data_IF_859460828320
#
_entry.id   IF_859460828320
#
_cell.length_a   1.000
_cell.length_b   1.000
_cell.length_c   1.000
_cell.angle_alpha   90.00
_cell.angle_beta   90.00
_cell.angle_gamma   90.00
#
_symmetry.space_group_name_H-M   'P 1'
#
loop_
_entity.id
_entity.type
_entity.pdbx_description
1 polymer ?
#
# COMPACT_ATOMS: atom_id res chain seq x y z
N UNK A 1 14.71 12.13 -17.19
CA UNK A 1 14.90 10.77 -17.21
C UNK A 1 13.15 9.92 -16.51
N UNK A 2 13.81 8.86 -17.64
CA UNK A 2 12.45 7.97 -17.26
C UNK A 2 12.51 6.93 -16.36
N UNK A 3 11.89 6.68 -15.53
CA UNK A 3 11.95 6.05 -14.10
C UNK A 3 12.18 4.45 -15.16
N UNK A 4 12.81 3.95 -14.47
CA UNK A 4 13.33 2.63 -14.52
C UNK A 4 12.13 1.30 -14.41
N UNK A 5 11.98 0.53 -14.61
CA UNK A 5 11.38 -0.66 -14.61
C UNK A 5 12.28 -1.57 -13.98
N UNK A 6 12.01 -2.20 -12.73
CA UNK A 6 13.03 -3.19 -11.95
C UNK A 6 11.95 -4.78 -11.57
N UNK A 7 12.72 -5.48 -11.78
CA UNK A 7 12.22 -6.47 -11.14
C UNK A 7 12.29 -6.51 -9.16
N UNK A 8 10.78 -6.63 -8.58
CA UNK A 8 10.72 -6.75 -7.70
C UNK A 8 10.44 -8.18 -7.13
N UNK A 9 11.69 -9.00 -5.97
CA UNK A 9 11.72 -10.22 -5.91
C UNK A 9 11.58 -11.05 -6.80
N UNK A 10 11.76 -12.07 -6.91
CA UNK A 10 11.96 -13.37 -7.41
C UNK A 10 11.05 -14.26 -8.20
N UNK A 11 9.81 -13.10 -7.91
CA UNK A 11 8.21 -14.03 -8.48
C UNK A 11 8.38 -13.48 -9.70
N UNK A 12 8.71 -13.05 -10.60
CA UNK A 12 8.42 -12.55 -11.24
C UNK A 12 7.70 -11.17 -11.56
N UNK A 13 7.36 -10.36 -10.90
CA UNK A 13 7.05 -9.15 -10.60
C UNK A 13 8.06 -7.92 -11.23
N UNK A 14 7.44 -7.67 -12.09
CA UNK A 14 8.31 -5.97 -12.63
C UNK A 14 7.41 -4.91 -12.54
N UNK A 15 8.17 -3.49 -12.13
CA UNK A 15 7.42 -2.20 -11.85
C UNK A 15 8.57 -1.50 -11.43
N UNK A 16 7.68 -0.12 -11.43
CA UNK A 16 8.87 0.75 -11.56
C UNK A 16 9.25 1.04 -10.26
N UNK A 17 10.58 1.55 -10.35
CA UNK A 17 12.09 1.57 -8.95
C UNK A 17 10.48 2.49 -8.49
N UNK A 18 9.88 3.47 -8.48
CA UNK A 18 9.16 4.52 -7.47
C UNK A 18 7.72 4.02 -8.01
N UNK A 19 7.45 4.04 -6.70
CA UNK A 19 5.51 3.78 -6.66
C UNK A 19 5.36 5.13 -6.23
N UNK A 20 4.22 5.13 -6.25
CA UNK A 20 3.13 6.50 -5.61
C UNK A 20 2.16 5.87 -4.84
N UNK A 21 2.51 6.30 -3.32
CA UNK A 21 1.56 6.67 -2.56
C UNK A 21 0.23 6.98 -2.26
N UNK A 22 -0.98 6.28 -2.41
CA UNK A 22 -2.53 7.17 -2.70
C UNK A 22 -2.72 7.11 -1.16
N UNK A 23 -2.13 6.93 0.23
CA UNK A 23 -1.87 7.49 1.07
C UNK A 23 -3.34 8.92 1.57
N UNK A 24 -2.37 9.93 1.05
CA UNK A 24 -2.67 11.25 0.92
C UNK A 24 -4.09 11.74 0.34
N UNK A 25 -4.23 11.14 -0.59
CA UNK A 25 -5.71 11.10 -1.39
C UNK A 25 -6.98 10.36 -0.77
N UNK A 26 -6.61 9.69 0.38
CA UNK A 26 -7.92 8.96 1.06
C UNK A 26 -7.81 9.20 1.96
N UNK A 27 -6.84 9.84 2.88
CA UNK A 27 -6.98 10.02 4.27
C UNK A 27 -7.38 11.59 4.70
N UNK A 28 -7.97 12.71 4.64
CA UNK A 28 -8.18 13.65 4.41
C UNK A 28 -9.21 14.10 6.04
N UNK A 29 -8.79 15.14 6.25
CA UNK A 29 -9.34 15.86 7.40
C UNK A 29 -10.04 17.23 6.76
N UNK A 30 -11.82 17.00 6.52
CA UNK A 30 -11.79 18.20 5.51
C UNK A 30 -11.48 18.27 4.26
N UNK A 31 -11.13 19.70 4.05
CA UNK A 31 -10.30 20.21 2.80
C UNK A 31 -8.49 20.14 3.15
N UNK A 32 -7.86 19.18 3.79
CA UNK A 32 -6.37 19.02 3.91
C UNK A 32 -6.61 17.48 3.64
N UNK A 33 -5.34 17.34 3.58
CA UNK A 33 -4.47 15.99 3.82
C UNK A 33 -4.04 15.90 5.26
N UNK A 34 -2.96 14.62 5.61
CA UNK A 34 -2.45 13.97 6.31
C UNK A 34 -1.66 14.99 7.14
N UNK A 35 -1.26 15.71 6.18
CA UNK A 35 -0.16 17.04 6.28
C UNK A 35 -1.04 18.25 5.69
N UNK A 36 -1.79 18.45 6.67
CA UNK A 36 -2.51 20.30 6.51
C UNK A 36 -2.07 20.56 5.23
N UNK A 37 -2.11 19.89 3.88
CA UNK A 37 -2.13 20.61 2.61
C UNK A 37 -3.38 20.51 2.08
N UNK A 38 -3.66 21.71 1.12
CA UNK A 38 -4.99 21.41 0.38
C UNK A 38 -4.69 21.27 -1.07
N UNK A 39 -4.77 19.65 -1.24
CA UNK A 39 -4.56 19.10 -2.62
C UNK A 39 -6.30 18.80 -2.91
N UNK A 40 -6.05 18.74 -4.19
CA UNK A 40 -7.08 18.59 -5.13
C UNK A 40 -7.40 16.56 -5.03
N UNK A 41 -8.22 16.16 -4.16
CA UNK A 41 -8.39 15.01 -3.50
C UNK A 41 -9.89 14.50 -4.29
N UNK A 42 -10.16 15.27 -5.14
CA UNK A 42 -11.36 14.86 -5.85
C UNK A 42 -11.08 13.72 -6.86
N UNK A 43 -12.55 12.97 -7.77
CA UNK A 43 -11.74 11.94 -8.72
C UNK A 43 -11.24 12.57 -10.07
N UNK A 44 -11.40 13.66 -9.95
CA UNK A 44 -10.44 14.47 -11.10
C UNK A 44 -9.08 14.59 -11.26
N UNK A 45 -8.76 14.97 -9.75
CA UNK A 45 -7.89 15.75 -9.32
C UNK A 45 -7.09 14.23 -9.16
N UNK A 46 -7.31 13.13 -8.37
CA UNK A 46 -6.50 11.73 -8.53
C UNK A 46 -6.32 11.35 -9.88
N UNK A 47 -7.16 11.53 -10.95
CA UNK A 47 -7.07 10.78 -12.27
C UNK A 47 -6.40 11.65 -12.57
N UNK A 48 -6.29 13.05 -12.81
CA UNK A 48 -4.90 13.74 -13.39
C UNK A 48 -3.56 13.10 -12.59
N UNK A 49 -3.45 12.89 -11.18
CA UNK A 49 -2.03 13.01 -10.61
C UNK A 49 -1.62 11.60 -11.16
N UNK A 50 -2.61 10.42 -11.28
CA UNK A 50 -2.02 9.14 -12.05
C UNK A 50 -1.74 9.63 -13.41
N UNK A 51 -2.11 10.49 -14.00
CA UNK A 51 -2.20 10.37 -15.72
C UNK A 51 -0.63 10.98 -15.68
N UNK A 52 -0.63 11.86 -15.13
CA UNK A 52 1.00 12.43 -15.04
C UNK A 52 2.44 11.45 -14.23
N UNK A 53 1.80 11.01 -13.37
CA UNK A 53 2.60 9.79 -12.83
C UNK A 53 2.83 9.06 -14.17
N UNK A 54 2.12 8.24 -14.66
CA UNK A 54 2.37 7.60 -15.89
C UNK A 54 2.96 7.93 -16.51
N UNK A 55 3.12 9.60 -16.88
CA UNK A 55 3.56 10.18 -18.25
C UNK A 55 5.21 10.19 -17.23
N UNK A 56 5.55 9.68 -16.00
CA UNK A 56 6.83 10.19 -16.04
C UNK A 56 7.38 8.37 -15.51
N UNK A 57 6.71 7.58 -15.89
CA UNK A 57 7.46 6.37 -15.98
C UNK A 57 6.89 5.19 -14.89
N UNK A 58 5.77 6.24 -14.08
CA UNK A 58 5.53 5.27 -12.86
C UNK A 58 4.60 4.14 -13.08
N UNK A 59 4.87 3.02 -12.95
CA UNK A 59 3.92 2.08 -12.85
C UNK A 59 2.81 1.65 -11.79
N UNK A 60 3.84 1.88 -10.82
CA UNK A 60 3.00 1.49 -9.19
C UNK A 60 2.09 2.31 -8.53
N UNK A 61 1.01 1.77 -8.50
CA UNK A 61 0.41 2.44 -7.37
C UNK A 61 -0.11 1.70 -6.32
N UNK A 62 -0.03 2.53 -5.23
CA UNK A 62 0.00 1.86 -3.86
C UNK A 62 -1.23 2.19 -2.75
N UNK A 63 -2.11 1.31 -2.59
CA UNK A 63 -3.34 2.34 -1.81
C UNK A 63 -3.67 1.26 -0.50
N UNK A 64 -4.52 1.55 0.28
CA UNK A 64 -4.77 0.56 1.62
C UNK A 64 -6.49 0.75 1.27
N UNK A 65 -7.15 -0.21 2.11
CA UNK A 65 -9.03 -0.29 2.31
C UNK A 65 -9.00 0.50 3.35
N UNK A 66 -7.98 0.98 4.26
CA UNK A 66 -7.91 1.77 5.54
C UNK A 66 -8.01 3.16 5.29
N UNK A 67 -7.30 3.64 4.10
CA UNK A 67 -7.33 4.83 3.25
C UNK A 67 -8.41 5.51 2.51
N UNK A 68 -8.75 6.15 3.80
CA UNK A 68 -10.37 6.77 3.99
C UNK A 68 -10.64 7.91 4.64
N UNK A 69 -11.97 8.79 4.90
CA UNK A 69 -11.89 10.36 5.19
C UNK A 69 -11.75 9.45 6.88
N UNK A 70 -11.29 10.53 7.66
CA UNK A 70 -11.12 10.16 9.34
C UNK A 70 -12.22 10.00 10.12
N UNK A 71 -13.51 10.48 9.78
CA UNK A 71 -14.88 10.33 9.95
C UNK A 71 -15.37 8.98 9.68
N UNK A 72 -14.69 8.34 8.55
CA UNK A 72 -14.79 6.46 8.54
C UNK A 72 -14.10 5.83 9.36
N UNK A 73 -12.86 6.56 9.67
CA UNK A 73 -12.08 5.72 10.26
C UNK A 73 -12.56 5.54 11.67
N UNK A 74 -13.10 7.15 12.43
CA UNK A 74 -13.30 7.20 13.82
C UNK A 74 -14.41 6.31 14.27
N UNK A 75 -15.78 5.77 12.82
CA UNK A 75 -17.00 4.89 13.25
C UNK A 75 -16.86 3.76 13.40
N UNK A 76 -15.71 3.23 13.11
CA UNK A 76 -15.21 2.18 13.27
C UNK A 76 -15.56 1.15 12.28
N UNK A 77 -15.74 1.53 10.78
CA UNK A 77 -16.55 1.44 9.90
C UNK A 77 -15.97 0.41 9.06
N UNK A 78 -15.62 -0.73 8.96
CA UNK A 78 -15.41 -1.99 8.30
C UNK A 78 -16.00 -1.60 6.60
N UNK A 79 -16.52 -0.70 6.47
CA UNK A 79 -17.08 -0.35 4.75
C UNK A 79 -16.38 0.92 4.58
N UNK A 80 -15.77 0.26 3.50
CA UNK A 80 -15.42 1.50 2.45
C UNK A 80 -16.55 2.59 2.32
N UNK A 81 -15.79 3.80 3.16
CA UNK A 81 -17.03 5.10 3.15
C UNK A 81 -17.07 5.25 1.50
N UNK A 82 -17.96 6.08 1.13
CA UNK A 82 -18.54 6.77 -0.24
C UNK A 82 -16.87 7.45 -0.70
N UNK A 83 -15.80 7.43 0.00
CA UNK A 83 -14.88 8.61 -0.51
C UNK A 83 -13.64 8.19 0.18
N UNK A 84 -13.18 6.63 -0.32
CA UNK A 84 -11.74 5.63 0.22
C UNK A 84 -10.64 6.31 -1.21
N UNK A 85 -9.79 6.04 -1.17
CA UNK A 85 -8.49 6.38 -1.91
C UNK A 85 -8.71 5.16 -3.10
N UNK A 86 -8.94 4.15 -3.12
CA UNK A 86 -9.63 2.70 -3.83
C UNK A 86 -10.51 3.57 -4.85
N UNK A 87 -11.89 3.88 -4.23
CA UNK A 87 -12.73 4.57 -5.09
C UNK A 87 -12.34 5.90 -6.09
N UNK A 88 -11.30 6.85 -5.27
CA UNK A 88 -11.03 7.82 -6.22
C UNK A 88 -10.20 7.35 -7.15
N UNK A 89 -9.45 6.47 -7.17
CA UNK A 89 -8.46 5.44 -8.17
C UNK A 89 -9.06 5.53 -9.23
N UNK A 90 -10.53 4.82 -9.30
CA UNK A 90 -11.31 4.35 -9.99
C UNK A 90 -11.41 4.73 -11.56
N UNK A 91 -11.34 6.15 -11.58
CA UNK A 91 -11.36 6.68 -12.40
C UNK A 91 -10.42 6.92 -13.39
N UNK A 92 -8.87 7.32 -12.95
CA UNK A 92 -7.72 7.18 -13.24
C UNK A 92 -6.95 6.35 -13.89
N UNK A 93 -7.28 5.22 -12.70
CA UNK A 93 -7.25 3.40 -13.46
C UNK A 93 -7.79 2.59 -15.00
N UNK A 94 -9.07 3.61 -15.12
CA UNK A 94 -9.89 3.31 -16.05
C UNK A 94 -9.66 3.94 -17.59
N UNK A 95 -8.91 4.94 -17.32
CA UNK A 95 -8.27 5.83 -18.17
C UNK A 95 -6.64 5.56 -18.93
N UNK A 96 -6.44 5.04 -18.02
CA UNK A 96 -4.84 4.08 -18.31
C UNK A 96 -5.11 2.78 -18.38
N UNK A 97 -5.82 1.91 -18.36
CA UNK A 97 -5.57 0.30 -18.43
C UNK A 97 -4.96 -0.12 -19.24
N UNK A 98 -3.99 -0.65 -18.56
CA UNK A 98 -2.73 -1.74 -18.91
C UNK A 98 -1.43 -0.75 -18.80
N UNK A 99 -0.95 0.55 -18.01
CA UNK A 99 -0.35 1.54 -18.31
C UNK A 99 0.42 1.23 -16.92
N UNK A 100 -0.21 0.67 -15.40
CA UNK A 100 -0.48 0.48 -14.48
C UNK A 100 -0.55 -0.98 -13.57
N UNK A 101 0.44 -0.81 -12.21
CA UNK A 101 0.39 -1.93 -11.54
C UNK A 101 -0.38 -1.56 -10.10
N UNK A 102 -1.26 -2.14 -9.67
CA UNK A 102 -2.32 -1.46 -8.31
C UNK A 102 -1.71 -2.67 -7.29
N UNK A 103 -1.08 -1.99 -6.38
CA UNK A 103 -1.01 -2.85 -4.83
C UNK A 103 -2.07 -2.22 -3.79
N UNK A 104 -2.77 -2.90 -3.07
CA UNK A 104 -3.69 -2.74 -1.92
C UNK A 104 -3.58 -3.56 -1.14
N UNK A 105 -4.39 -3.27 0.33
CA UNK A 105 -3.74 -4.16 1.43
C UNK A 105 -5.39 -4.57 2.21
N UNK A 106 -5.39 -5.91 2.64
CA UNK A 106 -6.30 -6.07 3.86
C UNK A 106 -5.75 -5.53 4.88
N UNK A 107 -6.80 -5.21 5.33
CA UNK A 107 -6.46 -4.19 7.00
C UNK A 107 -5.24 -5.10 7.72
N UNK A 108 -6.18 -5.91 8.37
CA UNK A 108 -5.31 -7.11 9.16
C UNK A 108 -5.37 -8.96 8.58
N UNK A 109 -4.99 -9.38 8.74
CA UNK A 109 -4.47 -10.97 8.69
C UNK A 109 -5.57 -11.52 9.14
N UNK A 110 -5.99 -12.47 8.45
CA UNK A 110 -7.49 -12.92 9.42
C UNK A 110 -8.16 -14.41 8.44
N UNK A 111 -9.63 -14.88 9.16
CA UNK A 111 -10.01 -16.07 8.61
C UNK A 111 -10.13 -15.88 7.09
N UNK A 112 -10.08 -17.08 6.09
CA UNK A 112 -10.12 -16.98 4.91
C UNK A 112 -11.35 -16.35 4.25
N UNK A 113 -12.47 -15.93 5.02
CA UNK A 113 -13.43 -15.87 4.08
C UNK A 113 -13.26 -14.28 4.71
N UNK A 114 -12.62 -13.56 5.50
CA UNK A 114 -12.82 -12.84 5.95
C UNK A 114 -12.00 -12.13 5.28
N UNK A 115 -10.70 -11.98 4.50
CA UNK A 115 -9.46 -11.84 3.38
C UNK A 115 -10.10 -12.00 2.11
N UNK A 116 -10.40 -13.13 1.79
CA UNK A 116 -11.09 -13.30 0.46
C UNK A 116 -12.61 -11.73 0.23
N UNK A 117 -13.36 -11.53 1.37
CA UNK A 117 -14.59 -10.63 0.87
C UNK A 117 -13.71 -8.92 1.21
N UNK A 118 -12.70 -9.17 1.85
CA UNK A 118 -12.15 -7.58 1.22
C UNK A 118 -11.30 -7.67 0.53
N UNK A 119 -10.73 -8.73 -0.45
CA UNK A 119 -9.94 -8.57 -1.82
C UNK A 119 -11.55 -8.04 -2.64
N UNK A 120 -12.27 -8.82 -2.37
CA UNK A 120 -13.83 -8.26 -3.54
C UNK A 120 -14.36 -6.95 -3.55
N UNK A 121 -14.09 -6.39 -2.24
CA UNK A 121 -14.52 -5.25 -2.35
C UNK A 121 -13.37 -3.98 -2.59
N UNK A 122 -12.25 -4.37 -2.40
CA UNK A 122 -10.99 -3.79 -3.19
C UNK A 122 -11.53 -3.75 -4.71
N UNK A 123 -11.18 -4.47 -5.00
CA UNK A 123 -11.80 -4.91 -6.72
C UNK A 123 -12.59 -3.95 -7.23
N UNK A 124 -13.97 -4.27 -6.06
CA UNK A 124 -15.50 -3.38 -6.81
C UNK A 124 -15.21 -1.91 -6.64
N UNK A 125 -14.21 -1.69 -5.68
CA UNK A 125 -14.38 -0.49 -5.19
C UNK A 125 -13.74 0.12 -6.56
N UNK A 126 -12.43 -0.57 -7.07
CA UNK A 126 -11.27 0.24 -7.78
C UNK A 126 -11.86 -0.08 -9.21
N UNK A 127 -13.00 -1.08 -9.21
CA UNK A 127 -13.54 -1.05 -10.94
C UNK A 127 -12.65 -2.08 -11.88
N UNK A 128 -11.82 -3.17 -10.94
CA UNK A 128 -11.13 -4.07 -11.78
C UNK A 128 -11.14 -5.37 -11.44
N UNK A 129 -10.69 -6.30 -12.11
CA UNK A 129 -10.92 -7.37 -11.99
C UNK A 129 -9.79 -8.36 -11.43
N UNK A 130 -8.93 -7.77 -11.09
CA UNK A 130 -7.06 -8.60 -10.68
C UNK A 130 -6.77 -7.28 -9.84
N UNK A 131 -6.27 -7.83 -8.92
CA UNK A 131 -4.95 -6.95 -8.24
C UNK A 131 -3.77 -7.09 -8.76
N UNK A 132 -2.95 -6.57 -9.07
CA UNK A 132 -1.03 -6.68 -9.07
C UNK A 132 -0.78 -7.18 -8.08
N UNK A 133 -0.89 -6.80 -6.93
CA UNK A 133 -0.23 -6.53 -5.42
C UNK A 133 -1.15 -6.94 -4.27
N UNK A 134 -1.36 -7.48 -3.25
CA UNK A 134 -2.38 -7.68 -2.34
C UNK A 134 -1.41 -7.97 -1.24
N UNK A 135 -1.38 -7.32 -0.52
CA UNK A 135 -0.88 -7.11 1.18
C UNK A 135 -1.50 -7.21 1.88
N UNK A 136 -0.94 -8.04 3.05
CA UNK A 136 -1.77 -7.95 4.53
C UNK A 136 -1.08 -6.54 5.11
N UNK A 137 -2.02 -5.76 5.49
CA UNK A 137 -1.01 -4.62 6.25
C UNK A 137 -0.99 -4.20 7.43
N UNK A 138 -1.49 -5.34 8.23
CA UNK A 138 -0.99 -5.75 9.74
C UNK A 138 -1.57 -6.96 10.06
N UNK A 139 -0.54 -7.95 10.72
CA UNK A 139 -0.08 -8.91 11.49
C UNK A 139 -1.72 -8.83 12.20
N UNK A 140 -2.24 -9.94 12.34
CA UNK A 140 -3.02 -10.04 13.62
C UNK A 140 -2.28 -11.26 14.77
N UNK A 141 -1.43 -11.23 15.35
CA UNK A 141 -1.06 -12.41 16.60
C UNK A 141 -1.96 -13.13 16.96
N UNK A 142 -3.35 -13.14 16.83
CA UNK A 142 -4.21 -13.81 17.55
C UNK A 142 -4.61 -15.22 16.37
N UNK A 143 -3.98 -14.66 15.07
CA UNK A 143 -4.27 -15.78 14.33
C UNK A 143 -3.16 -16.37 13.16
N UNK A 144 -2.48 -17.22 13.49
CA UNK A 144 -1.96 -17.79 12.74
C UNK A 144 -1.82 -17.50 11.12
N UNK A 145 -0.77 -16.82 11.20
CA UNK A 145 -0.82 -16.34 9.98
C UNK A 145 -0.57 -16.83 7.69
N UNK A 146 -0.64 -18.61 8.47
CA UNK A 146 -0.78 -19.12 7.38
C UNK A 146 -2.26 -19.22 7.25
N UNK A 147 -3.15 -19.15 8.16
CA UNK A 147 -4.83 -19.19 7.62
C UNK A 147 -4.78 -18.33 6.32
N UNK A 148 -4.00 -16.79 7.07
CA UNK A 148 -4.59 -16.03 5.83
C UNK A 148 -3.55 -16.06 4.43
N UNK A 149 -2.41 -16.57 4.41
CA UNK A 149 -2.02 -17.20 3.11
C UNK A 149 -2.32 -18.00 2.38
N UNK A 150 -3.32 -18.95 3.50
CA UNK A 150 -3.81 -20.06 2.35
C UNK A 150 -4.92 -19.56 1.61
N UNK A 151 -5.66 -17.92 2.40
CA UNK A 151 -6.88 -17.26 1.62
C UNK A 151 -5.66 -16.84 0.25
N UNK A 152 -4.82 -16.46 0.50
CA UNK A 152 -4.19 -15.56 -0.78
C UNK A 152 -3.66 -16.98 -1.54
N UNK A 153 -3.35 -17.90 -1.63
CA UNK A 153 -3.10 -19.05 -2.55
C UNK A 153 -4.63 -19.42 -3.32
N UNK A 154 -5.62 -19.04 -2.51
CA UNK A 154 -7.16 -19.77 -3.07
C UNK A 154 -7.24 -18.27 -4.04
N UNK A 155 -7.08 -16.83 -3.98
CA UNK A 155 -7.23 -15.63 -4.40
C UNK A 155 -6.81 -15.79 -5.78
N UNK A 156 -5.46 -16.20 -6.13
CA UNK A 156 -4.13 -16.38 -7.09
C UNK A 156 -4.99 -17.37 -7.84
N UNK A 157 -5.92 -18.77 -7.24
CA UNK A 157 -5.92 -19.74 -7.91
C UNK A 157 -7.14 -19.15 -8.78
N UNK A 158 -8.24 -17.90 -7.95
CA UNK A 158 -9.25 -17.87 -8.71
C UNK A 158 -8.96 -16.42 -9.81
N UNK A 159 -7.75 -16.03 -9.87
CA UNK A 159 -7.08 -14.99 -10.29
C UNK A 159 -7.71 -13.68 -10.51
N UNK A 160 -8.18 -13.27 -9.22
CA UNK A 160 -8.30 -12.21 -7.97
C UNK A 160 -7.07 -11.36 -7.76
N UNK A 161 -6.20 -11.72 -7.18
CA UNK A 161 -4.62 -11.15 -7.11
C UNK A 161 -3.82 -12.09 -7.89
N UNK A 162 -2.63 -11.51 -8.17
CA UNK A 162 -1.51 -11.93 -8.57
C UNK A 162 -0.34 -12.03 -8.03
N UNK A 163 0.19 -11.29 -7.14
CA UNK A 163 0.93 -11.20 -6.10
C UNK A 163 1.15 -11.14 -4.77
N UNK A 164 1.68 -11.67 -3.78
CA UNK A 164 1.49 -10.99 -2.59
C UNK A 164 2.54 -10.67 -1.79
N UNK A 165 2.12 -9.94 -0.89
CA UNK A 165 3.25 -8.75 -0.14
C UNK A 165 3.01 -9.09 1.64
N UNK A 166 3.34 -8.75 2.50
CA UNK A 166 3.07 -8.49 3.86
C UNK A 166 4.05 -6.95 3.60
N UNK A 167 3.18 -6.22 5.22
CA UNK A 167 3.41 -4.83 5.74
C UNK A 167 4.10 -5.21 6.53
N UNK A 168 5.02 -4.50 7.50
CA UNK A 168 5.31 -4.61 9.29
C UNK A 168 5.10 -5.82 9.90
N UNK A 169 5.82 -7.45 9.25
CA UNK A 169 6.02 -7.81 9.83
C UNK A 169 7.05 -8.74 10.63
N UNK A 170 7.65 -9.18 11.24
CA UNK A 170 8.92 -9.78 11.80
C UNK A 170 9.33 -11.20 11.13
N UNK A 171 10.42 -10.87 10.81
CA UNK A 171 11.65 -11.96 10.42
C UNK A 171 11.00 -13.23 10.72
N UNK A 172 10.42 -13.78 11.84
CA UNK A 172 9.68 -15.31 11.88
C UNK A 172 8.43 -15.42 10.74
N UNK A 173 7.64 -13.90 10.97
CA UNK A 173 6.51 -14.10 10.21
C UNK A 173 6.33 -14.55 9.19
N UNK A 174 7.39 -13.43 8.22
CA UNK A 174 7.97 -13.45 6.83
C UNK A 174 7.76 -15.09 6.64
N UNK A 175 9.24 -15.77 7.27
CA UNK A 175 9.32 -16.72 7.00
C UNK A 175 8.09 -18.11 7.01
N UNK A 176 7.43 -17.71 8.15
CA UNK A 176 6.23 -19.07 7.98
C UNK A 176 5.17 -18.60 6.88
N UNK A 177 4.89 -17.55 6.64
CA UNK A 177 4.11 -16.98 5.23
C UNK A 177 5.09 -17.68 3.86
N UNK A 178 5.64 -16.70 3.66
CA UNK A 178 6.56 -17.33 2.55
C UNK A 178 6.90 -18.80 2.26
N UNK A 179 6.50 -20.18 3.00
CA UNK A 179 6.13 -21.51 3.47
C UNK A 179 5.56 -21.82 2.64
N UNK A 180 4.20 -20.96 3.05
CA UNK A 180 3.18 -21.42 2.48
C UNK A 180 2.40 -21.04 1.45
N UNK A 181 2.57 -19.59 0.95
CA UNK A 181 2.34 -19.10 -0.21
C UNK A 181 3.92 -17.72 -0.52
N UNK A 182 4.29 -18.07 -1.55
CA UNK A 182 5.43 -17.39 -2.05
C UNK A 182 5.52 -16.09 -1.91
N UNK A 183 6.04 -15.10 -0.67
CA UNK A 183 5.93 -13.38 -0.88
C UNK A 183 6.92 -12.76 -2.00
N UNK A 184 6.28 -12.08 -2.78
CA UNK A 184 6.80 -11.00 -4.16
C UNK A 184 7.38 -9.82 -3.03
N UNK A 185 7.37 -9.57 -2.01
CA UNK A 185 7.87 -8.26 -1.32
C UNK A 185 7.16 -8.49 -0.29
N UNK A 186 7.98 -7.85 0.97
CA UNK A 186 8.27 -7.14 2.17
C UNK A 186 7.59 -5.20 2.31
N UNK A 187 6.81 -5.07 2.56
CA UNK A 187 6.52 -3.01 2.70
C UNK A 187 6.93 -3.37 4.00
N UNK A 188 7.82 -2.08 4.24
CA UNK A 188 8.65 -1.74 5.54
C UNK A 188 8.54 -0.50 5.41
N UNK A 189 8.84 0.43 7.01
CA UNK A 189 9.01 1.91 6.72
C UNK A 189 10.97 1.75 6.81
N UNK A 190 11.38 2.55 5.97
CA UNK A 190 12.99 2.48 5.74
C UNK A 190 13.66 3.47 5.15
N UNK A 191 13.93 4.54 6.41
CA UNK A 191 14.52 5.94 5.91
C UNK A 191 16.06 5.89 6.41
N UNK A 192 16.48 7.17 6.68
CA UNK A 192 17.62 7.53 6.95
C UNK A 192 17.21 7.82 8.89
N UNK A 193 15.97 7.89 9.18
CA UNK A 193 15.27 8.11 10.70
C UNK A 193 15.33 6.53 10.67
N UNK A 194 14.52 5.37 10.36
CA UNK A 194 13.91 4.35 10.31
C UNK A 194 14.75 3.30 9.38
N UNK A 195 15.78 2.42 10.46
CA UNK A 195 16.77 1.54 9.71
C UNK A 195 16.78 0.23 10.34
N UNK A 196 15.79 -0.24 11.47
CA UNK A 196 15.59 -1.26 11.99
C UNK A 196 14.98 -2.52 11.30
N UNK A 197 14.94 -2.44 9.90
CA UNK A 197 14.41 -3.37 9.31
C UNK A 197 15.56 -4.08 8.44
N UNK A 198 17.00 -3.42 8.72
CA UNK A 198 18.62 -3.61 8.12
C UNK A 198 19.18 -4.66 8.91
N UNK A 199 18.57 -4.66 10.28
CA UNK A 199 19.50 -5.94 11.05
C UNK A 199 18.71 -7.60 10.88
N UNK A 200 17.25 -7.83 10.76
CA UNK A 200 16.91 -8.64 10.52
C UNK A 200 16.13 -9.27 9.01
N UNK A 201 15.70 -8.45 8.50
CA UNK A 201 14.20 -8.18 7.68
C UNK A 201 15.14 -8.44 5.90
N UNK A 202 16.29 -7.62 5.90
CA UNK A 202 17.05 -7.08 4.83
C UNK A 202 17.63 -8.25 4.65
N UNK A 203 18.21 -8.80 5.00
CA UNK A 203 19.33 -10.61 5.33
C UNK A 203 17.95 -11.61 4.93
N UNK A 204 16.94 -11.65 5.85
CA UNK A 204 15.78 -12.57 5.44
C UNK A 204 15.29 -12.57 3.96
N UNK A 205 14.72 -11.29 3.60
CA UNK A 205 14.61 -11.32 2.30
C UNK A 205 15.72 -11.39 0.97
N UNK A 206 16.88 -10.90 1.41
CA UNK A 206 18.11 -11.36 0.20
C UNK A 206 18.12 -13.28 0.22
N UNK A 207 17.85 -13.65 1.42
CA UNK A 207 18.24 -15.33 1.28
C UNK A 207 16.71 -16.13 0.60
N UNK A 208 15.71 -15.32 1.13
CA UNK A 208 14.73 -15.84 0.12
C UNK A 208 14.04 -15.19 -0.62
N UNK A 209 14.75 -14.18 -1.26
CA UNK A 209 14.35 -13.65 -2.88
C UNK A 209 13.03 -12.70 -2.62
N UNK A 210 13.00 -12.74 -1.80
CA UNK A 210 11.91 -11.40 -1.33
C UNK A 210 12.42 -10.06 -1.51
N UNK A 211 11.59 -9.07 -2.33
CA UNK A 211 11.69 -7.62 -2.70
C UNK A 211 11.29 -6.98 -1.47
N UNK A 212 11.86 -5.42 -1.27
CA UNK A 212 11.95 -4.61 -0.42
C UNK A 212 11.18 -3.50 -1.00
N UNK A 213 9.84 -3.27 -0.50
CA UNK A 213 8.85 -1.34 -0.74
C UNK A 213 9.13 -0.56 0.37
N UNK A 214 10.02 -0.10 0.11
CA UNK A 214 10.21 1.25 1.26
C UNK A 214 8.52 2.08 1.03
N UNK A 215 8.39 2.15 2.28
CA UNK A 215 7.74 3.32 2.51
C UNK A 215 7.82 4.74 3.53
N UNK A 216 7.37 5.78 3.00
CA UNK A 216 8.31 6.78 3.66
C UNK A 216 9.61 7.08 3.71
N UNK A 217 10.21 7.03 2.77
CA UNK A 217 11.97 7.27 2.68
C UNK A 217 12.28 8.35 2.79
N UNK A 218 11.35 9.66 2.50
CA UNK A 218 11.87 10.86 3.19
C UNK A 218 11.23 11.17 4.52
N UNK A 219 11.35 10.28 4.95
CA UNK A 219 10.71 10.45 6.61
C UNK A 219 9.45 11.31 6.54
N UNK A 220 8.40 11.06 5.76
CA UNK A 220 7.13 12.00 5.49
C UNK A 220 7.50 13.30 5.19
N UNK A 221 8.77 14.03 4.43
CA UNK A 221 9.11 14.88 4.35
C UNK A 221 10.31 15.63 5.28
N UNK A 222 10.31 15.41 6.41
CA UNK A 222 11.59 16.14 6.62
C UNK A 222 12.77 15.94 6.55
N UNK A 223 13.09 14.59 5.68
CA UNK A 223 14.07 14.72 4.79
C UNK A 223 14.29 15.42 3.75
N UNK A 224 13.56 15.66 3.35
CA UNK A 224 13.20 16.38 2.02
C UNK A 224 12.79 18.32 2.00
N UNK A 225 12.75 18.57 2.86
CA UNK A 225 12.35 20.21 3.11
C UNK A 225 13.18 20.63 4.53
N UNK A 226 14.11 21.50 4.79
CA UNK A 226 14.75 21.99 5.45
C UNK A 226 14.38 22.97 5.92
N UNK A 227 12.85 23.59 5.66
CA UNK A 227 12.12 24.88 5.85
C UNK A 227 11.26 24.25 6.96
N UNK A 228 10.81 22.70 7.30
CA UNK A 228 10.08 22.06 8.15
C UNK A 228 10.60 22.19 9.53
N UNK A 229 9.69 23.23 10.20
CA UNK A 229 9.62 23.47 11.57
C UNK A 229 8.55 22.56 12.08
N UNK A 230 8.80 21.91 12.85
CA UNK A 230 7.94 20.87 14.00
C UNK A 230 7.02 21.57 14.51
N UNK A 231 7.76 22.76 15.16
CA UNK A 231 6.67 23.47 15.85
C UNK A 231 5.35 24.44 15.24
N UNK A 232 6.06 24.91 14.16
CA UNK A 232 4.46 25.75 12.80
C UNK A 232 3.68 24.46 12.54
N UNK A 233 4.13 23.01 12.58
CA UNK A 233 2.98 22.44 11.80
C UNK A 233 1.98 22.70 12.41
N UNK A 234 0.50 21.80 12.26
CA UNK A 234 -0.71 22.04 12.61
C UNK A 234 -0.98 21.46 13.46
N UNK A 235 -1.49 20.86 14.71
CA UNK A 235 -2.05 20.02 15.51
C UNK A 235 -2.21 19.23 15.21
N UNK A 236 -2.99 19.16 14.28
CA UNK A 236 -3.43 17.93 13.21
C UNK A 236 -3.01 17.34 12.28
N UNK A 237 -1.45 17.64 12.33
CA UNK A 237 -0.14 17.27 11.24
C UNK A 237 0.00 15.85 12.06
N UNK A 238 0.03 14.85 11.00
CA UNK A 238 0.08 13.16 11.64
C UNK A 238 1.60 13.12 12.02
N UNK A 239 2.26 14.00 11.50
CA UNK A 239 3.97 13.91 11.83
C UNK A 239 4.24 14.14 13.35
N UNK A 240 3.03 15.09 13.95
CA UNK A 240 3.09 15.08 15.27
C UNK A 240 2.42 14.11 16.59
N UNK A 241 1.77 13.10 15.56
CA UNK A 241 1.05 12.34 16.29
C UNK A 241 1.74 10.66 16.57
N UNK A 242 2.79 10.82 15.87
CA UNK A 242 3.78 9.46 16.34
C UNK A 242 4.73 9.48 16.96
#
# INVERSE_FOLDING_TARGET
>A
MMIKQIPLGTQGFTTSEQGLGMMSVGITMGKQDLYGKKNDVSKKGVAELISRSIKAGVTHFDTAQIYTNLSGMMLGSWFPTADSAEKRMKLGLSQHKGEWQVATKVMKSGKKKVVKNMCYRSLKAMGIDCIDLYYVHRVDPKIPIEITMEAMNELIAEGKIKYVGLSEASAATIRRAHAVCPLTCVQMEWSLYSRELEDEILPLCAELGIGIVAYAPMGRGLLADTSLDPEKMSRMDFRKMG
#
